data_IF_188530214211
#
_entry.id   IF_188530214211
#
_cell.length_a   1.000
_cell.length_b   1.000
_cell.length_c   1.000
_cell.angle_alpha   90.00
_cell.angle_beta   90.00
_cell.angle_gamma   90.00
#
_symmetry.space_group_name_H-M   'P 1'
#
loop_
_entity.id
_entity.type
_entity.pdbx_description
1 polymer ?
#
# COMPACT_ATOMS: atom_id res chain seq x y z
N UNK A 1 15.89 -2.90 -4.58
CA UNK A 1 16.24 -1.78 -4.97
C UNK A 1 14.89 -1.74 -6.52
N UNK A 2 15.65 -2.49 -7.53
CA UNK A 2 14.74 -2.54 -9.05
C UNK A 2 13.42 -3.12 -8.73
N UNK A 3 13.85 -4.50 -7.89
CA UNK A 3 12.24 -5.40 -7.88
C UNK A 3 11.49 -4.10 -7.13
N UNK A 4 11.79 -3.51 -5.99
CA UNK A 4 11.11 -2.54 -5.26
C UNK A 4 10.12 -1.29 -5.88
N UNK A 5 11.12 -1.00 -7.17
CA UNK A 5 10.88 0.04 -7.97
C UNK A 5 9.62 0.00 -8.70
N UNK A 6 10.18 -1.62 -9.37
CA UNK A 6 9.24 -1.93 -10.27
C UNK A 6 7.42 -2.56 -9.91
N UNK A 7 7.86 -3.44 -8.69
CA UNK A 7 6.29 -3.27 -8.05
C UNK A 7 5.57 -1.98 -7.77
N UNK A 8 6.63 -1.16 -7.35
CA UNK A 8 5.90 0.33 -7.04
C UNK A 8 4.93 0.69 -8.23
N UNK A 9 6.38 1.01 -9.42
CA UNK A 9 5.34 1.54 -10.53
C UNK A 9 4.34 0.84 -11.33
N UNK A 10 4.40 -1.07 -10.93
CA UNK A 10 3.26 -1.82 -11.03
C UNK A 10 1.80 -1.84 -10.99
N UNK A 11 2.10 -0.88 -9.54
CA UNK A 11 0.51 -0.85 -8.78
C UNK A 11 0.48 0.27 -8.75
N UNK A 12 1.32 1.40 -8.46
CA UNK A 12 0.32 3.14 -8.61
C UNK A 12 0.16 2.83 -10.56
N UNK A 13 0.71 3.05 -11.56
CA UNK A 13 0.81 3.16 -12.62
C UNK A 13 -1.11 2.89 -12.93
N UNK A 14 -1.75 1.79 -12.25
CA UNK A 14 -3.07 1.61 -13.18
C UNK A 14 -3.84 1.96 -11.82
N UNK A 15 -3.54 2.40 -10.80
CA UNK A 15 -4.46 2.72 -9.69
C UNK A 15 -4.53 4.91 -10.52
N UNK A 16 -3.08 5.48 -10.31
CA UNK A 16 -3.14 6.80 -11.63
C UNK A 16 -4.36 6.87 -12.45
N UNK A 17 -4.17 5.85 -13.42
CA UNK A 17 -4.90 5.89 -14.87
C UNK A 17 -6.31 5.37 -14.54
N UNK A 18 -6.62 5.24 -13.09
CA UNK A 18 -8.11 4.44 -12.98
C UNK A 18 -8.57 5.82 -12.44
N UNK A 19 -7.94 6.80 -11.34
CA UNK A 19 -8.04 8.21 -10.94
C UNK A 19 -8.19 9.01 -12.08
N UNK A 20 -6.87 9.45 -13.23
CA UNK A 20 -7.20 10.30 -14.06
C UNK A 20 -8.03 10.32 -15.03
N UNK A 21 -9.37 8.75 -15.50
CA UNK A 21 -9.85 8.84 -16.06
C UNK A 21 -11.48 7.85 -15.40
N UNK A 22 -12.06 8.96 -14.73
CA UNK A 22 -12.99 9.06 -14.28
C UNK A 22 -14.22 8.39 -14.54
N UNK A 23 -14.03 6.80 -14.65
CA UNK A 23 -15.22 5.93 -14.97
C UNK A 23 -16.62 6.63 -14.42
N UNK A 24 -17.09 7.45 -15.70
CA UNK A 24 -18.77 7.41 -14.65
C UNK A 24 -19.53 6.34 -15.04
N UNK A 25 -19.10 5.37 -13.70
CA UNK A 25 -19.67 4.47 -13.11
C UNK A 25 -21.44 4.87 -12.89
N UNK A 26 -22.15 3.78 -13.53
CA UNK A 26 -23.64 4.43 -12.74
C UNK A 26 -24.01 3.77 -11.78
N UNK A 27 -24.73 4.57 -11.23
CA UNK A 27 -25.25 3.62 -9.75
C UNK A 27 -25.62 3.05 -9.18
N UNK A 28 -25.51 1.87 -10.13
CA UNK A 28 -26.28 0.55 -9.55
C UNK A 28 -25.56 -0.53 -9.60
N UNK A 29 -24.38 -0.99 -9.30
CA UNK A 29 -23.19 -2.21 -9.32
C UNK A 29 -22.71 -2.10 -8.51
N UNK A 30 -23.48 -1.40 -6.54
CA UNK A 30 -22.54 -1.72 -5.52
C UNK A 30 -21.35 -2.51 -5.53
N UNK A 31 -21.64 -3.43 -5.38
CA UNK A 31 -20.72 -4.90 -5.33
C UNK A 31 -19.33 -5.03 -5.73
N UNK A 32 -19.52 -4.12 -7.24
CA UNK A 32 -18.38 -3.97 -7.76
C UNK A 32 -17.52 -3.14 -7.54
N UNK A 33 -17.88 -1.71 -7.44
CA UNK A 33 -17.19 -0.59 -7.20
C UNK A 33 -16.64 -0.55 -5.71
N UNK A 34 -17.41 -1.35 -4.69
CA UNK A 34 -16.69 -1.77 -3.34
C UNK A 34 -15.78 -2.50 -3.65
N UNK A 35 -15.49 -2.92 -4.40
CA UNK A 35 -14.75 -4.04 -4.63
C UNK A 35 -13.33 -3.53 -5.53
N UNK A 36 -13.19 -2.47 -6.22
CA UNK A 36 -12.32 -1.93 -7.11
C UNK A 36 -11.93 -0.59 -5.74
N UNK A 37 -12.30 0.26 -4.95
CA UNK A 37 -12.02 1.11 -3.88
C UNK A 37 -11.07 0.17 -3.05
N UNK A 38 -11.42 -1.28 -2.63
CA UNK A 38 -10.72 -1.97 -1.61
C UNK A 38 -9.35 -2.16 -2.51
N UNK A 39 -9.25 -2.85 -3.80
CA UNK A 39 -8.39 -2.83 -4.49
C UNK A 39 -7.73 -1.67 -4.38
N UNK A 40 -7.89 -0.19 -4.64
CA UNK A 40 -7.26 0.78 -4.81
C UNK A 40 -6.45 1.11 -3.48
N UNK A 41 -6.99 0.94 -2.36
CA UNK A 41 -6.31 0.95 -1.22
C UNK A 41 -5.11 0.54 -0.88
N UNK A 42 -5.73 -1.26 -1.20
CA UNK A 42 -4.65 -2.13 -0.81
C UNK A 42 -3.12 -1.77 -1.47
N UNK A 43 -3.48 -1.54 -2.99
CA UNK A 43 -2.32 -1.52 -3.97
C UNK A 43 -1.69 0.26 -3.66
N UNK A 44 -2.34 0.90 -3.27
CA UNK A 44 -1.89 2.44 -2.21
C UNK A 44 -0.99 2.20 -1.21
N UNK A 45 -1.37 1.03 -0.52
CA UNK A 45 -0.75 0.46 1.01
C UNK A 45 0.77 -0.24 0.47
N UNK A 46 0.55 -1.14 -0.95
CA UNK A 46 1.78 -1.63 -1.12
C UNK A 46 2.84 -0.66 -1.76
N UNK A 47 2.50 0.01 -2.32
CA UNK A 47 2.86 1.70 -3.17
C UNK A 47 4.15 2.11 -2.30
N UNK A 48 3.11 2.63 -1.12
CA UNK A 48 3.54 3.75 -0.27
C UNK A 48 4.73 2.82 0.90
N UNK A 49 4.67 1.62 1.24
CA UNK A 49 5.59 0.82 1.54
C UNK A 49 6.38 0.56 0.53
N UNK A 50 6.44 -0.08 -0.40
CA UNK A 50 7.16 0.16 -1.67
C UNK A 50 8.46 0.98 -2.14
N UNK A 51 7.83 2.33 -1.73
CA UNK A 51 8.80 3.52 -1.83
C UNK A 51 9.67 3.65 -0.76
N UNK A 52 9.21 3.54 0.65
CA UNK A 52 9.89 3.02 1.88
C UNK A 52 11.02 2.18 1.87
N UNK A 53 10.50 1.47 1.31
CA UNK A 53 11.67 -0.11 1.26
C UNK A 53 12.71 0.36 -0.05
N UNK A 54 12.33 1.01 -0.76
CA UNK A 54 13.23 1.79 -2.43
C UNK A 54 14.25 2.40 -1.65
N UNK A 55 13.71 3.91 -0.38
CA UNK A 55 14.99 4.33 0.05
C UNK A 55 15.48 4.16 1.04
N UNK A 56 15.03 2.87 2.13
CA UNK A 56 16.04 2.02 2.84
C UNK A 56 17.19 0.91 2.54
N UNK A 57 16.86 0.51 1.16
CA UNK A 57 17.52 -0.07 0.58
C UNK A 57 18.43 0.08 -0.05
N UNK A 58 18.32 1.50 -0.88
CA UNK A 58 19.57 2.34 -1.26
C UNK A 58 20.27 2.94 -0.36
N UNK A 59 19.75 3.33 1.01
CA UNK A 59 20.97 3.90 1.77
C UNK A 59 21.46 2.66 2.18
N UNK A 60 20.88 1.46 2.63
CA UNK A 60 22.06 0.62 2.78
C UNK A 60 22.98 -0.09 1.73
N UNK A 61 22.84 0.04 0.53
CA UNK A 61 23.44 -0.30 -0.51
C UNK A 61 24.89 1.12 -0.61
N UNK A 62 24.42 2.42 -0.20
CA UNK A 62 25.50 3.57 -0.48
C UNK A 62 26.09 3.22 0.92
N UNK A 63 25.93 2.87 2.04
CA UNK A 63 26.52 2.74 3.51
C UNK A 63 27.54 1.38 2.97
N UNK A 64 26.69 0.04 2.54
CA UNK A 64 28.09 -0.85 2.25
C UNK A 64 28.91 -0.40 1.19
N UNK A 65 28.95 0.34 0.48
CA UNK A 65 30.13 1.10 -0.69
C UNK A 65 30.90 1.58 0.10
N UNK A 66 29.92 2.80 1.11
CA UNK A 66 30.83 3.98 1.91
C UNK A 66 31.79 3.14 2.65
N UNK A 67 31.53 2.18 3.18
CA UNK A 67 32.32 1.36 4.38
C UNK A 67 33.64 0.68 3.87
N UNK A 68 33.16 0.03 2.47
CA UNK A 68 34.60 -0.43 1.62
C UNK A 68 35.49 0.53 1.09
N UNK A 69 34.99 1.92 0.76
CA UNK A 69 36.25 2.90 0.45
C UNK A 69 36.78 3.49 1.76
N UNK A 70 36.47 4.02 2.84
CA UNK A 70 36.55 5.40 4.02
C UNK A 70 37.23 4.03 4.79
N UNK A 71 37.12 2.57 5.02
CA UNK A 71 37.63 1.67 6.02
C UNK A 71 38.07 0.58 4.91
N UNK A 72 39.12 0.45 3.85
CA UNK A 72 39.35 -0.77 3.11
C UNK A 72 39.92 -2.02 3.53
N UNK A 73 40.09 -2.10 5.16
CA UNK A 73 40.31 -3.25 5.44
C UNK A 73 39.62 -3.72 6.31
N UNK A 74 38.65 -2.97 6.46
CA UNK A 74 36.97 -3.53 7.26
C UNK A 74 36.36 -3.38 6.63
N UNK A 75 36.13 -3.46 5.24
CA UNK A 75 35.28 -3.72 4.42
C UNK A 75 35.10 -5.12 3.89
N UNK A 76 35.81 -5.98 4.18
CA UNK A 76 35.66 -7.62 3.69
C UNK A 76 34.77 -8.01 5.04
N UNK A 77 34.97 -7.85 6.01
CA UNK A 77 34.40 -8.26 7.17
C UNK A 77 32.71 -7.82 7.36
N UNK A 78 32.72 -6.72 6.86
CA UNK A 78 31.22 -6.21 7.42
C UNK A 78 30.41 -6.33 6.10
N UNK A 79 30.93 -6.55 4.69
CA UNK A 79 30.59 -6.42 3.30
C UNK A 79 30.80 -7.74 2.85
N UNK A 80 30.05 -8.25 3.20
CA UNK A 80 29.68 -9.78 3.20
C UNK A 80 28.38 -10.12 2.50
N UNK A 81 28.44 -11.40 1.70
CA UNK A 81 26.92 -11.25 1.20
C UNK A 81 25.57 -11.80 2.16
N UNK A 82 26.56 -12.62 3.15
CA UNK A 82 25.71 -13.14 4.03
C UNK A 82 24.84 -11.87 4.52
N UNK A 83 25.42 -10.67 5.27
CA UNK A 83 25.03 -9.51 5.88
C UNK A 83 24.28 -8.79 4.69
N UNK A 84 24.53 -8.56 3.47
CA UNK A 84 23.76 -8.04 2.44
C UNK A 84 22.77 -8.54 2.56
N UNK A 85 22.08 -10.27 2.98
CA UNK A 85 20.96 -10.55 2.73
C UNK A 85 20.22 -10.60 3.68
N UNK A 86 21.06 -10.37 5.06
CA UNK A 86 20.53 -10.24 6.45
C UNK A 86 20.05 -8.80 6.37
N UNK A 87 20.36 -7.78 5.94
CA UNK A 87 19.85 -6.50 6.17
C UNK A 87 19.11 -6.09 5.37
N UNK A 88 19.06 -6.83 4.24
CA UNK A 88 17.62 -6.72 2.75
C UNK A 88 16.67 -7.35 3.63
N UNK A 89 16.91 -8.53 4.21
CA UNK A 89 15.56 -9.22 5.30
C UNK A 89 14.80 -8.60 5.98
N UNK A 90 15.89 -7.63 7.18
CA UNK A 90 15.45 -6.74 8.40
C UNK A 90 14.66 -5.92 7.49
N UNK A 91 15.08 -4.87 6.36
CA UNK A 91 14.41 -3.79 5.75
C UNK A 91 13.04 -4.35 5.42
N UNK A 92 12.95 -5.60 4.60
CA UNK A 92 11.61 -6.05 4.34
C UNK A 92 10.87 -6.17 5.38
N UNK A 93 11.54 -6.95 6.59
CA UNK A 93 10.39 -7.23 7.85
C UNK A 93 10.07 -5.73 8.19
N UNK A 94 10.79 -4.93 8.01
CA UNK A 94 10.30 -3.68 8.73
C UNK A 94 9.42 -3.40 8.02
N UNK A 95 9.28 -3.30 6.93
CA UNK A 95 8.27 -2.63 5.87
C UNK A 95 6.95 -3.20 5.51
N UNK A 96 6.85 -4.79 5.91
CA UNK A 96 5.93 -5.19 6.31
C UNK A 96 4.97 -4.88 7.93
N UNK A 97 5.96 -4.34 8.74
CA UNK A 97 5.35 -4.12 9.65
C UNK A 97 4.65 -2.48 9.55
N UNK A 98 5.44 -1.59 8.66
CA UNK A 98 4.82 -0.45 8.34
C UNK A 98 3.28 -0.92 7.71
N UNK A 99 3.13 -2.02 6.75
CA UNK A 99 2.33 -2.08 6.00
C UNK A 99 0.67 -2.20 6.49
N UNK A 100 1.38 -2.92 7.94
CA UNK A 100 0.06 -3.51 9.23
C UNK A 100 -1.11 -2.04 9.44
N UNK A 101 -0.27 -0.75 9.76
CA UNK A 101 -1.01 -0.11 10.16
C UNK A 101 -1.56 0.80 9.26
N UNK A 102 -1.31 0.91 7.87
CA UNK A 102 -1.74 1.42 6.65
C UNK A 102 -3.19 0.62 6.44
N UNK A 103 -2.93 -0.27 6.24
CA UNK A 103 -4.37 -1.34 5.94
C UNK A 103 -5.46 -1.38 7.03
N UNK A 104 -5.51 -0.90 8.61
CA UNK A 104 -6.01 -0.83 9.70
C UNK A 104 -6.68 0.67 9.81
N UNK A 105 -6.02 1.63 9.05
CA UNK A 105 -6.39 2.97 9.27
C UNK A 105 -7.34 3.27 8.06
N UNK A 106 -7.89 2.17 7.28
CA UNK A 106 -8.08 2.60 5.68
C UNK A 106 -9.70 1.96 6.59
N UNK A 107 -9.83 1.73 7.41
CA UNK A 107 -11.53 0.22 8.17
C UNK A 107 -12.44 1.66 8.82
N UNK A 108 -12.13 2.49 8.84
CA UNK A 108 -13.60 3.39 9.59
C UNK A 108 -14.33 3.87 9.13
N UNK A 109 -14.51 3.51 7.86
CA UNK A 109 -15.93 4.36 7.11
C UNK A 109 -17.38 3.12 6.18
N UNK A 110 -16.72 2.07 6.90
CA UNK A 110 -17.62 1.19 6.30
C UNK A 110 -19.31 0.84 7.22
N UNK A 111 -19.06 1.70 8.42
CA UNK A 111 -20.23 1.66 9.50
C UNK A 111 -20.86 2.56 9.10
N UNK A 112 -20.55 3.93 8.35
CA UNK A 112 -21.42 4.84 8.31
C UNK A 112 -22.31 4.51 6.89
N UNK A 113 -21.35 4.41 6.17
CA UNK A 113 -22.11 3.96 4.70
C UNK A 113 -23.82 3.17 4.80
N UNK A 114 -23.32 1.74 5.35
CA UNK A 114 -24.15 0.69 5.77
C UNK A 114 -25.87 1.60 6.49
N UNK A 115 -25.21 1.98 7.64
CA UNK A 115 -26.56 2.23 8.37
C UNK A 115 -26.90 3.50 7.73
N UNK A 116 -26.11 4.70 6.29
CA UNK A 116 -27.20 5.44 5.99
C UNK A 116 -28.20 4.78 5.22
N UNK A 117 -27.59 3.88 4.46
CA UNK A 117 -28.82 2.55 3.58
C UNK A 117 -30.14 1.97 3.91
N UNK A 118 -29.62 1.72 5.94
CA UNK A 118 -30.57 0.96 6.71
C UNK A 118 -31.69 1.98 6.93
N UNK A 119 -31.07 3.45 7.09
CA UNK A 119 -31.68 4.46 7.28
C UNK A 119 -32.74 4.86 6.67
N UNK A 120 -32.50 4.58 5.39
CA UNK A 120 -32.81 5.35 4.03
C UNK A 120 -34.45 4.49 3.62
N UNK A 121 -33.80 2.91 3.81
CA UNK A 121 -35.18 2.09 3.56
C UNK A 121 -35.97 1.51 4.67
N UNK A 122 -35.56 1.77 5.65
CA UNK A 122 -36.48 1.76 6.86
C UNK A 122 -37.38 3.10 6.50
N UNK A 123 -36.56 4.31 6.28
CA UNK A 123 -38.10 5.66 6.25
C UNK A 123 -38.98 4.87 4.57
N UNK A 124 -38.17 4.87 3.71
CA UNK A 124 -39.07 3.92 2.40
C UNK A 124 -40.26 3.41 2.80
N UNK A 125 -39.67 2.02 4.08
CA UNK A 125 -40.93 1.15 4.14
C UNK A 125 -41.84 1.99 5.05
N UNK A 126 -41.53 2.89 5.68
CA UNK A 126 -42.75 3.72 6.45
C UNK A 126 -44.22 4.03 5.98
N UNK A 127 -43.19 5.16 5.07
CA UNK A 127 -43.92 5.72 3.75
C UNK A 127 -45.08 4.84 3.28
N UNK A 128 -44.85 3.81 3.00
CA UNK A 128 -45.98 2.43 2.32
C UNK A 128 -46.75 2.00 3.48
N UNK A 129 -46.76 2.28 4.63
CA UNK A 129 -47.91 1.47 5.45
C UNK A 129 -48.73 2.32 5.80
N UNK A 130 -48.74 3.86 5.40
CA UNK A 130 -49.52 5.14 5.87
C UNK A 130 -49.99 5.49 4.84
N UNK A 131 -49.81 4.94 3.76
CA UNK A 131 -51.15 4.95 2.35
C UNK A 131 -51.51 3.96 2.61
#
# INVERSE_FOLDING_TARGET
>A
LCLSDFTTCLFLLPGYILNAYPLEIPDYDLPRTYAYTKLLIIAGAISTTGRVLSVWLCVAFTIDRWIMICRPFVGPIYCTMKNARCVTLIIFIIGIFYAFPLVLEYEPHEETALNEILFANTNKKNYRYIL
#
